data_IF_380848898090
#
_entry.id   IF_380848898090
#
_cell.length_a   1.000
_cell.length_b   1.000
_cell.length_c   1.000
_cell.angle_alpha   90.00
_cell.angle_beta   90.00
_cell.angle_gamma   90.00
#
_symmetry.space_group_name_H-M   'P 1'
#
loop_
_entity.id
_entity.type
_entity.pdbx_description
1 polymer ?
#
# COMPACT_ATOMS: atom_id res chain seq x y z
N UNK A 1 0.96 -4.81 -30.34
CA UNK A 1 -0.42 -4.95 -30.02
C UNK A 1 -0.62 -6.08 -29.80
N UNK A 2 -1.04 -6.67 -28.05
CA UNK A 2 -1.65 -7.27 -27.52
C UNK A 2 -1.89 -7.27 -26.09
N UNK A 3 -2.68 -6.58 -25.26
CA UNK A 3 -3.24 -6.02 -24.63
C UNK A 3 -3.01 -7.12 -23.57
N UNK A 4 -2.52 -7.37 -22.63
CA UNK A 4 -2.75 -8.24 -21.35
C UNK A 4 -4.32 -8.05 -20.88
N UNK A 5 -4.89 -8.56 -21.02
CA UNK A 5 -6.20 -9.03 -20.63
C UNK A 5 -5.68 -9.75 -19.29
N UNK A 6 -5.79 -8.81 -18.06
CA UNK A 6 -5.89 -9.98 -16.84
C UNK A 6 -7.39 -10.67 -16.86
N UNK A 7 -7.43 -12.02 -16.43
CA UNK A 7 -8.13 -12.82 -15.65
C UNK A 7 -8.64 -13.12 -14.50
N UNK A 8 -9.84 -12.94 -13.78
CA UNK A 8 -9.91 -13.72 -12.66
C UNK A 8 -10.31 -15.00 -12.63
N UNK A 9 -9.69 -15.88 -12.00
CA UNK A 9 -10.18 -17.38 -11.51
C UNK A 9 -10.05 -17.71 -9.74
N UNK A 10 -11.34 -18.43 -9.43
CA UNK A 10 -11.23 -19.44 -8.65
C UNK A 10 -10.23 -20.02 -7.82
N UNK A 11 -9.58 -20.25 -7.21
CA UNK A 11 -8.41 -21.38 -6.23
C UNK A 11 -9.25 -22.92 -5.73
N UNK A 12 -8.38 -23.49 -5.81
CA UNK A 12 -8.39 -24.88 -5.35
C UNK A 12 -6.81 -25.19 -4.57
N UNK A 13 -7.09 -25.76 -3.36
CA UNK A 13 -6.21 -26.22 -2.31
C UNK A 13 -5.11 -27.02 -2.28
N UNK A 14 -4.14 -27.04 -2.22
CA UNK A 14 -3.48 -28.45 -1.71
C UNK A 14 -1.55 -28.23 -0.91
N UNK A 15 -1.29 -27.92 0.36
CA UNK A 15 -0.14 -28.50 0.79
C UNK A 15 1.02 -28.55 1.25
N UNK A 16 1.56 -28.14 2.06
CA UNK A 16 2.73 -28.23 3.38
C UNK A 16 3.49 -29.28 2.68
N UNK A 17 4.89 -28.55 3.38
CA UNK A 17 6.32 -29.54 4.24
C UNK A 17 7.67 -28.62 3.63
N UNK A 18 8.70 -28.50 4.33
CA UNK A 18 8.89 -27.79 5.68
C UNK A 18 10.32 -27.35 5.98
N UNK A 19 10.44 -26.54 7.02
CA UNK A 19 11.62 -26.20 8.06
C UNK A 19 13.35 -26.54 7.21
N UNK A 20 14.00 -24.95 8.08
CA UNK A 20 15.64 -25.48 8.19
C UNK A 20 15.93 -23.71 8.82
N UNK A 21 16.26 -23.88 10.05
CA UNK A 21 16.69 -22.67 11.00
C UNK A 21 18.03 -23.20 10.80
N UNK A 22 18.94 -21.54 10.94
CA UNK A 22 20.19 -21.42 11.50
C UNK A 22 20.70 -19.93 11.47
N UNK A 23 21.35 -19.45 12.71
CA UNK A 23 21.02 -18.12 13.12
C UNK A 23 21.58 -16.78 13.27
N UNK A 24 20.74 -15.91 13.13
CA UNK A 24 21.33 -14.27 13.23
C UNK A 24 22.40 -14.12 13.77
N UNK A 25 22.77 -12.69 12.79
CA UNK A 25 23.62 -11.64 13.23
C UNK A 25 24.01 -10.37 12.02
N UNK A 26 22.76 -9.62 12.06
CA UNK A 26 22.71 -8.88 11.38
C UNK A 26 23.01 -7.36 12.40
N UNK A 27 24.08 -7.05 12.04
CA UNK A 27 24.66 -5.55 12.69
C UNK A 27 23.88 -4.61 12.31
N UNK A 28 23.10 -3.99 12.21
CA UNK A 28 22.01 -3.01 11.69
C UNK A 28 22.87 -1.49 11.74
N UNK A 29 23.39 -0.89 10.61
CA UNK A 29 24.02 0.42 10.33
C UNK A 29 22.86 0.85 10.11
N UNK A 30 22.35 1.51 11.13
CA UNK A 30 21.47 3.19 10.67
C UNK A 30 22.29 3.77 9.61
N UNK A 31 21.22 4.13 8.07
CA UNK A 31 21.74 4.74 7.27
C UNK A 31 21.80 5.97 7.73
N UNK A 32 22.08 7.18 8.46
CA UNK A 32 22.25 8.48 8.58
C UNK A 32 21.86 9.07 7.31
N UNK A 33 21.48 9.85 6.69
CA UNK A 33 21.56 10.31 5.73
C UNK A 33 21.06 10.04 4.56
N UNK A 34 19.88 9.39 3.98
CA UNK A 34 19.37 8.86 2.38
C UNK A 34 19.63 9.86 1.57
N UNK A 35 20.87 10.10 0.56
CA UNK A 35 21.24 10.70 -0.60
C UNK A 35 20.45 9.25 -1.41
N UNK A 36 19.51 8.66 -1.63
CA UNK A 36 18.26 8.37 -2.40
C UNK A 36 17.88 9.54 -3.70
N UNK A 37 19.09 9.84 -4.49
CA UNK A 37 18.95 10.81 -5.08
C UNK A 37 18.21 10.15 -6.88
N UNK A 38 16.98 11.01 -7.15
CA UNK A 38 16.20 10.59 -8.34
C UNK A 38 14.64 10.09 -7.99
N UNK A 39 13.94 10.79 -8.72
CA UNK A 39 12.40 9.96 -9.10
C UNK A 39 12.47 9.14 -9.64
N UNK A 40 12.52 7.48 -8.87
CA UNK A 40 12.54 6.34 -9.31
C UNK A 40 11.44 5.81 -9.62
N UNK A 41 10.09 6.11 -9.29
CA UNK A 41 8.64 6.60 -9.34
C UNK A 41 8.34 7.27 -10.77
N UNK A 42 8.32 6.17 -12.12
CA UNK A 42 8.14 7.23 -13.61
C UNK A 42 6.60 6.59 -13.69
N UNK A 43 5.81 7.91 -13.99
CA UNK A 43 4.23 8.01 -13.84
C UNK A 43 4.19 8.21 -15.16
N UNK A 44 3.02 7.66 -15.62
CA UNK A 44 2.38 7.45 -17.01
C UNK A 44 0.84 7.98 -17.04
N UNK A 45 0.49 8.88 -17.27
CA UNK A 45 -0.51 9.35 -17.78
C UNK A 45 -1.97 9.03 -18.92
N UNK A 46 -2.85 8.32 -18.60
CA UNK A 46 -3.75 7.87 -20.04
C UNK A 46 -4.41 9.48 -20.19
N UNK A 47 -4.21 9.85 -21.17
CA UNK A 47 -4.83 10.85 -21.34
C UNK A 47 -4.14 12.28 -21.26
N UNK A 48 -5.37 13.51 -21.20
CA UNK A 48 -4.85 14.97 -20.91
C UNK A 48 -5.10 14.92 -19.43
N UNK A 49 -4.67 14.88 -18.19
CA UNK A 49 -5.14 15.43 -17.20
C UNK A 49 -4.18 16.63 -16.84
N UNK A 50 -4.92 17.69 -16.17
CA UNK A 50 -5.15 19.03 -15.90
C UNK A 50 -3.84 19.07 -15.20
N UNK A 51 -2.72 20.18 -14.82
CA UNK A 51 -1.37 20.32 -14.91
C UNK A 51 -1.38 20.16 -12.95
N UNK A 52 -2.34 20.56 -12.43
CA UNK A 52 -2.76 20.71 -10.75
C UNK A 52 -3.05 19.08 -10.53
N UNK A 53 -3.42 18.51 -11.16
CA UNK A 53 -4.04 17.14 -11.04
C UNK A 53 -2.38 16.28 -11.38
N UNK A 54 -2.29 16.47 -12.27
CA UNK A 54 -0.20 15.80 -12.29
C UNK A 54 0.51 16.06 -11.16
N UNK A 55 0.63 17.04 -11.10
CA UNK A 55 1.22 17.64 -9.68
C UNK A 55 0.84 17.10 -8.59
N UNK A 56 0.09 16.27 -8.02
CA UNK A 56 -0.72 15.63 -6.78
C UNK A 56 -0.22 14.31 -6.82
N UNK A 57 0.30 14.01 -7.99
CA UNK A 57 0.63 12.50 -8.07
C UNK A 57 2.11 12.66 -8.31
N UNK A 58 2.47 13.24 -9.07
CA UNK A 58 4.22 13.52 -9.03
C UNK A 58 4.96 13.86 -7.51
N UNK A 59 3.88 14.22 -6.50
CA UNK A 59 4.06 15.17 -4.88
C UNK A 59 4.33 13.17 -4.45
N UNK A 60 2.81 12.57 -4.59
CA UNK A 60 3.02 11.42 -3.64
C UNK A 60 4.30 10.49 -4.33
N UNK A 61 4.53 10.13 -5.33
CA UNK A 61 5.67 9.61 -6.26
C UNK A 61 6.74 10.49 -5.58
N UNK A 62 6.92 11.35 -5.38
CA UNK A 62 8.45 12.19 -4.23
C UNK A 62 8.24 12.08 -3.28
N UNK A 63 7.07 11.83 -2.09
CA UNK A 63 7.00 11.46 -0.90
C UNK A 63 7.34 9.47 -0.84
N UNK A 64 6.94 8.65 -1.82
CA UNK A 64 7.28 7.65 -1.51
C UNK A 64 8.71 6.93 -1.71
N UNK A 65 9.73 7.76 -2.77
CA UNK A 65 10.60 7.85 -3.26
C UNK A 65 11.39 8.44 -2.39
N UNK A 66 10.72 9.15 -1.16
CA UNK A 66 11.66 9.92 -0.05
C UNK A 66 11.89 9.30 1.36
N UNK A 67 10.84 7.86 1.44
CA UNK A 67 10.85 6.57 2.60
C UNK A 67 10.73 5.28 2.16
N UNK A 68 10.47 5.39 0.71
CA UNK A 68 10.97 3.52 0.52
C UNK A 68 12.17 3.85 -0.02
N UNK A 69 13.10 3.03 -0.89
CA UNK A 69 14.79 2.85 -1.48
C UNK A 69 13.31 2.23 -2.75
N UNK A 70 13.08 3.09 -3.85
CA UNK A 70 12.55 2.05 -5.14
C UNK A 70 13.67 1.91 -6.47
N UNK A 71 14.67 2.45 -6.36
CA UNK A 71 16.08 2.63 -6.74
C UNK A 71 16.32 0.83 -7.17
N UNK A 72 16.04 0.33 -8.16
CA UNK A 72 16.80 -0.84 -8.66
C UNK A 72 17.28 -1.12 -9.92
N UNK A 73 18.03 -2.29 -9.64
CA UNK A 73 18.54 -2.96 -10.94
C UNK A 73 17.80 -2.54 -11.83
N UNK A 74 18.62 -2.66 -13.44
CA UNK A 74 18.01 -1.80 -14.48
C UNK A 74 16.98 -3.12 -15.32
N UNK A 75 15.55 -3.14 -15.57
CA UNK A 75 15.03 -4.30 -16.36
C UNK A 75 14.70 -3.77 -17.44
N UNK A 76 14.09 -4.51 -18.36
CA UNK A 76 13.84 -4.23 -19.49
C UNK A 76 12.39 -4.56 -19.56
N UNK A 77 11.50 -3.46 -19.69
CA UNK A 77 9.75 -3.78 -19.83
C UNK A 77 8.98 -3.01 -20.78
N UNK A 78 8.65 -3.85 -21.76
CA UNK A 78 7.51 -3.36 -23.11
C UNK A 78 8.51 -2.14 -23.73
N UNK A 79 10.18 -2.57 -23.84
CA UNK A 79 11.38 -2.02 -24.44
C UNK A 79 11.39 -0.76 -23.72
N UNK A 80 11.08 -0.59 -22.89
CA UNK A 80 12.02 0.61 -21.81
C UNK A 80 12.56 -0.17 -20.91
N UNK A 81 14.32 0.43 -20.63
CA UNK A 81 14.71 0.23 -19.52
C UNK A 81 14.02 0.83 -18.13
N UNK A 82 13.69 0.00 -17.14
CA UNK A 82 13.42 0.44 -15.98
C UNK A 82 14.18 0.60 -14.85
N UNK A 83 14.93 1.55 -14.56
CA UNK A 83 15.28 1.58 -12.99
C UNK A 83 14.42 1.73 -11.85
N UNK A 84 13.41 1.61 -11.85
CA UNK A 84 12.60 2.03 -10.64
C UNK A 84 11.22 1.22 -10.84
N UNK A 85 9.99 1.99 -10.51
CA UNK A 85 8.71 1.61 -10.98
C UNK A 85 7.90 2.33 -11.57
N UNK A 86 6.97 1.77 -13.06
CA UNK A 86 6.45 2.10 -13.71
C UNK A 86 4.91 2.49 -13.25
N UNK A 87 4.70 3.10 -13.24
CA UNK A 87 3.18 3.41 -12.85
C UNK A 87 2.03 3.92 -13.50
N UNK A 88 1.19 3.48 -14.25
CA UNK A 88 -0.27 3.92 -15.20
C UNK A 88 -1.09 4.61 -14.54
N UNK A 89 -1.10 5.64 -14.74
CA UNK A 89 -2.00 6.35 -13.89
C UNK A 89 -3.95 6.23 -14.83
N UNK A 90 -4.37 6.49 -14.90
CA UNK A 90 -5.86 6.70 -15.13
C UNK A 90 -6.89 7.68 -14.23
N UNK A 91 -6.81 8.61 -15.11
CA UNK A 91 -9.16 9.30 -14.42
C UNK A 91 -9.90 8.95 -15.12
N UNK A 92 -10.80 8.11 -15.05
CA UNK A 92 -12.06 8.12 -15.92
C UNK A 92 -12.99 7.68 -15.17
N UNK A 93 -14.09 7.77 -16.17
CA UNK A 93 -15.77 6.85 -15.66
C UNK A 93 -15.26 5.92 -15.22
N UNK A 94 -16.27 5.51 -13.58
CA UNK A 94 -15.95 4.50 -13.53
C UNK A 94 -17.29 3.64 -12.79
N UNK A 95 -18.02 4.28 -11.62
CA UNK A 95 -18.70 3.67 -11.07
C UNK A 95 -20.06 4.98 -10.47
N UNK A 96 -19.30 6.18 -10.58
CA UNK A 96 -20.34 7.38 -10.60
C UNK A 96 -19.83 8.16 -9.25
N UNK A 97 -20.54 9.33 -8.72
CA UNK A 97 -20.15 9.28 -7.26
C UNK A 97 -20.78 8.24 -6.01
N UNK A 98 -19.68 8.35 -5.16
CA UNK A 98 -19.77 7.42 -4.11
C UNK A 98 -19.86 5.92 -4.34
N UNK A 99 -18.44 5.73 -4.87
CA UNK A 99 -18.34 4.13 -4.69
C UNK A 99 -16.87 3.73 -5.05
N UNK A 100 -16.19 3.38 -5.90
CA UNK A 100 -15.00 3.62 -5.96
C UNK A 100 -13.79 4.66 -6.20
N UNK A 101 -13.42 5.32 -5.23
CA UNK A 101 -12.54 6.13 -5.59
C UNK A 101 -11.55 5.96 -6.19
N UNK A 102 -10.63 5.30 -6.17
CA UNK A 102 -9.75 4.58 -6.74
C UNK A 102 -9.28 3.00 -6.73
N UNK A 103 -8.66 2.49 -7.54
CA UNK A 103 -8.26 0.94 -7.50
C UNK A 103 -6.54 1.20 -7.44
N UNK A 104 -5.57 0.02 -7.36
CA UNK A 104 -4.51 0.34 -7.51
C UNK A 104 -3.74 -0.73 -7.21
N UNK A 105 -2.53 -1.21 -7.55
CA UNK A 105 -1.64 -2.24 -7.87
C UNK A 105 -0.42 -2.62 -8.61
N UNK A 106 0.06 -3.46 -8.34
CA UNK A 106 1.46 -3.73 -9.10
C UNK A 106 0.73 -4.80 -10.47
N UNK A 107 1.32 -4.36 -11.34
CA UNK A 107 0.99 -5.33 -12.39
C UNK A 107 1.86 -6.69 -13.00
N UNK A 108 3.27 -6.13 -12.91
CA UNK A 108 4.67 -7.20 -13.04
C UNK A 108 5.24 -6.73 -12.07
N UNK A 109 6.06 -8.04 -11.84
CA UNK A 109 6.82 -8.08 -10.42
C UNK A 109 7.88 -8.39 -10.88
N UNK A 110 9.50 -7.77 -10.43
CA UNK A 110 10.82 -8.43 -10.21
C UNK A 110 11.01 -10.17 -10.23
N UNK A 111 11.64 -10.65 -11.19
CA UNK A 111 11.95 -12.32 -10.99
C UNK A 111 12.14 -12.68 -9.56
N UNK A 112 13.69 -11.62 -9.32
CA UNK A 112 14.00 -12.22 -8.09
C UNK A 112 13.55 -11.71 -6.14
N UNK A 113 13.33 -10.62 -6.29
CA UNK A 113 12.93 -10.10 -5.55
C UNK A 113 11.10 -10.15 -5.51
N UNK A 114 10.33 -10.07 -6.26
CA UNK A 114 9.24 -10.12 -6.45
C UNK A 114 8.54 -8.58 -6.35
N UNK A 115 9.44 -7.44 -6.08
CA UNK A 115 9.21 -6.36 -5.77
C UNK A 115 8.07 -5.38 -7.27
N UNK A 116 7.67 -4.59 -7.58
CA UNK A 116 6.91 -4.14 -8.33
C UNK A 116 7.60 -3.15 -9.74
N UNK A 117 7.51 -3.94 -11.18
CA UNK A 117 8.39 -2.93 -11.97
C UNK A 117 7.56 -2.84 -12.86
N UNK A 118 5.91 -2.69 -12.57
CA UNK A 118 5.05 -1.94 -13.20
C UNK A 118 3.35 -1.97 -12.38
N UNK A 119 2.62 -0.72 -12.52
CA UNK A 119 1.39 -1.04 -11.35
C UNK A 119 0.85 -0.12 -12.70
N UNK A 120 -0.62 -0.31 -11.80
CA UNK A 120 -2.01 0.31 -12.13
C UNK A 120 -2.67 1.52 -11.18
N UNK A 121 -2.62 2.52 -11.14
CA UNK A 121 -3.58 3.12 -10.57
C UNK A 121 -4.62 4.07 -11.70
N UNK A 122 -6.06 3.95 -10.68
CA UNK A 122 -6.95 4.55 -11.88
C UNK A 122 -8.31 4.75 -10.51
N UNK A 123 -8.60 6.10 -10.88
CA UNK A 123 -9.78 6.98 -10.09
C UNK A 123 -10.70 7.05 -11.02
N UNK A 124 -12.17 7.07 -9.94
CA UNK A 124 -13.26 8.22 -10.66
C UNK A 124 -13.18 9.34 -11.26
N UNK A 125 -13.30 9.62 -12.24
CA UNK A 125 -13.75 11.26 -12.59
C UNK A 125 -14.65 11.71 -11.60
N UNK A 126 -15.65 11.01 -11.56
CA UNK A 126 -16.72 11.71 -10.28
C UNK A 126 -16.37 12.08 -8.74
N UNK A 127 -15.53 11.08 -8.39
CA UNK A 127 -15.30 11.00 -7.14
C UNK A 127 -13.80 12.20 -7.19
N UNK A 128 -13.06 12.46 -7.70
CA UNK A 128 -11.80 13.30 -7.66
C UNK A 128 -12.03 14.60 -7.29
N UNK A 129 -13.54 15.18 -8.26
CA UNK A 129 -14.08 16.20 -8.09
C UNK A 129 -14.07 16.89 -6.65
N UNK A 130 -14.83 15.80 -5.83
CA UNK A 130 -15.21 15.94 -4.46
C UNK A 130 -14.20 15.75 -3.27
N UNK A 131 -13.41 15.22 -3.71
CA UNK A 131 -12.01 14.81 -3.21
C UNK A 131 -11.06 15.56 -2.74
N UNK A 132 -10.90 16.43 -4.64
CA UNK A 132 -10.16 17.75 -4.70
C UNK A 132 -10.79 19.09 -3.97
N UNK A 133 -12.14 19.28 -3.88
CA UNK A 133 -12.89 20.25 -3.06
C UNK A 133 -13.13 19.94 -1.25
N UNK A 134 -12.80 18.48 -1.35
CA UNK A 134 -12.24 18.37 0.49
C UNK A 134 -10.83 18.24 0.70
N UNK A 135 -10.24 18.82 -0.11
CA UNK A 135 -9.07 18.22 -0.18
C UNK A 135 -8.06 16.89 0.30
N UNK A 136 -8.81 15.90 0.04
CA UNK A 136 -8.70 14.77 0.57
C UNK A 136 -7.76 13.71 -1.05
N UNK A 137 -7.68 14.59 -1.73
CA UNK A 137 -6.83 14.24 -3.29
C UNK A 137 -5.46 13.54 -3.26
N UNK A 138 -4.80 14.09 -2.95
CA UNK A 138 -3.48 14.07 -1.99
C UNK A 138 -2.90 12.77 -1.26
N UNK A 139 -4.25 12.43 -0.26
CA UNK A 139 -3.90 11.64 0.65
C UNK A 139 -4.49 9.94 -0.08
N UNK A 140 -5.69 10.38 -0.48
CA UNK A 140 -5.72 8.91 -1.52
C UNK A 140 -4.70 8.52 -2.46
N UNK A 141 -4.31 9.65 -3.72
CA UNK A 141 -3.10 9.16 -4.27
C UNK A 141 -2.10 8.89 -3.20
N UNK A 142 -1.82 9.06 -2.75
CA UNK A 142 -0.52 8.51 -1.49
C UNK A 142 -1.03 7.24 -0.74
N UNK A 143 -1.82 6.87 -1.14
CA UNK A 143 -2.44 5.58 -0.42
C UNK A 143 -2.34 4.51 -1.81
N UNK A 144 -3.32 4.78 -2.41
CA UNK A 144 -3.28 4.14 -3.91
C UNK A 144 -1.77 4.21 -4.31
N UNK A 145 -1.05 4.83 -4.35
CA UNK A 145 0.50 4.41 -4.79
C UNK A 145 1.13 3.36 -3.50
N UNK A 146 1.07 3.23 -2.43
CA UNK A 146 1.10 2.33 -1.58
C UNK A 146 1.02 1.01 -1.93
N UNK A 147 -0.36 0.93 -2.61
CA UNK A 147 -0.73 -0.97 -3.12
C UNK A 147 -0.16 -1.37 -4.31
N UNK A 148 0.63 -0.25 -5.33
CA UNK A 148 1.25 -0.13 -6.45
C UNK A 148 2.37 -0.53 -6.05
N UNK A 149 3.08 -0.37 -4.94
CA UNK A 149 4.38 -0.74 -4.32
C UNK A 149 4.26 -1.94 -3.27
N UNK A 150 3.43 -2.55 -3.22
CA UNK A 150 3.20 -4.05 -2.49
C UNK A 150 1.85 -3.64 -1.56
N UNK A 151 1.75 -2.18 -0.62
CA UNK A 151 1.24 -2.97 0.46
C UNK A 151 -0.19 -3.59 0.39
N UNK A 152 -0.41 -4.28 1.11
CA UNK A 152 -1.76 -5.28 0.98
C UNK A 152 -1.61 -5.76 -0.01
N UNK A 153 -1.46 -5.70 -1.27
CA UNK A 153 -1.46 -6.07 -2.28
C UNK A 153 -0.39 -7.61 -2.53
N UNK A 154 0.54 -7.52 -1.73
CA UNK A 154 1.83 -8.36 -1.66
C UNK A 154 1.74 -9.33 -0.72
N UNK A 155 1.09 -8.46 0.20
CA UNK A 155 1.09 -9.68 1.58
C UNK A 155 1.02 -11.26 1.78
N UNK A 156 -0.70 -11.04 1.17
CA UNK A 156 -0.51 -13.07 1.02
C UNK A 156 0.54 -13.67 0.33
N UNK A 157 0.89 -13.02 -1.06
CA UNK A 157 1.83 -13.75 -2.20
C UNK A 157 3.28 -13.66 -0.91
N UNK A 158 3.49 -13.30 -0.18
CA UNK A 158 4.93 -12.88 0.03
C UNK A 158 4.38 -13.61 2.00
N UNK A 159 3.47 -14.33 2.53
CA UNK A 159 3.52 -15.05 3.30
C UNK A 159 3.13 -13.89 4.81
N UNK A 160 2.92 -13.06 4.53
CA UNK A 160 2.93 -12.17 5.78
C UNK A 160 1.76 -11.75 6.24
N UNK A 161 0.99 -12.48 6.08
CA UNK A 161 -0.65 -12.85 6.71
C UNK A 161 -0.49 -14.09 7.59
N UNK A 162 -1.34 -13.76 8.41
CA UNK A 162 -1.80 -15.17 9.63
C UNK A 162 -3.45 -14.93 9.74
N UNK A 163 -4.31 -16.28 9.74
CA UNK A 163 -5.38 -15.99 9.77
C UNK A 163 -6.30 -15.04 8.70
N UNK A 164 -5.95 -15.13 7.32
CA UNK A 164 -6.86 -14.83 6.21
C UNK A 164 -8.32 -15.82 6.34
N UNK A 165 -8.59 -14.87 5.65
CA UNK A 165 -10.08 -14.97 5.68
C UNK A 165 -10.96 -15.27 7.26
N UNK A 166 -10.39 -14.91 8.11
CA UNK A 166 -10.76 -15.28 9.34
C UNK A 166 -11.14 -13.92 9.97
N UNK A 167 -11.99 -13.87 11.14
CA UNK A 167 -12.62 -12.96 11.75
C UNK A 167 -11.09 -12.26 12.66
N UNK A 168 -10.46 -12.33 12.33
CA UNK A 168 -8.62 -11.60 12.50
C UNK A 168 -7.80 -12.26 11.97
N UNK A 169 -7.81 -11.29 10.87
CA UNK A 169 -6.19 -11.59 10.39
C UNK A 169 -4.94 -10.72 11.07
N UNK A 170 -4.05 -10.79 10.94
CA UNK A 170 -2.46 -10.62 11.32
C UNK A 170 -1.50 -10.39 10.38
N UNK A 171 -0.96 -9.72 10.68
CA UNK A 171 0.45 -9.05 10.35
C UNK A 171 0.99 -9.53 10.64
N UNK A 172 2.18 -10.27 10.17
CA UNK A 172 3.41 -11.47 10.47
C UNK A 172 4.82 -11.05 10.46
N UNK A 173 4.63 -9.93 9.84
CA UNK A 173 5.81 -9.40 9.26
C UNK A 173 6.66 -9.05 10.71
N UNK A 174 8.65 -9.17 10.57
CA UNK A 174 9.17 -8.94 11.94
C UNK A 174 9.22 -7.23 12.15
N UNK A 175 9.66 -6.84 10.94
CA UNK A 175 9.78 -5.20 11.01
C UNK A 175 8.28 -4.47 12.09
N UNK A 176 7.39 -4.50 10.93
CA UNK A 176 6.10 -4.26 11.57
C UNK A 176 5.70 -4.45 13.09
N UNK A 177 6.07 -5.93 13.20
CA UNK A 177 6.02 -6.55 14.99
C UNK A 177 6.55 -5.34 15.91
N UNK A 178 7.97 -5.56 15.09
CA UNK A 178 9.07 -4.45 16.06
C UNK A 178 7.72 -2.66 15.89
N UNK A 179 7.77 -2.47 15.56
CA UNK A 179 7.41 -0.78 15.08
C UNK A 179 5.83 -1.01 16.20
N UNK A 180 4.95 -1.95 15.69
CA UNK A 180 3.86 -2.58 16.79
C UNK A 180 3.94 -2.07 17.89
N UNK A 181 4.43 -3.19 18.55
CA UNK A 181 5.49 -3.05 20.30
C UNK A 181 5.82 -2.12 21.12
N UNK A 182 6.24 -1.22 19.56
CA UNK A 182 6.41 0.12 20.44
C UNK A 182 5.43 1.22 20.64
N UNK A 183 4.07 0.75 19.50
CA UNK A 183 3.14 1.73 19.72
C UNK A 183 2.08 1.08 20.55
N UNK A 184 1.65 -0.15 20.86
CA UNK A 184 1.71 -1.01 21.72
C UNK A 184 2.09 -2.14 23.14
N UNK A 185 2.81 -1.55 23.84
CA UNK A 185 3.98 -2.25 24.60
C UNK A 185 3.33 -3.33 24.96
N UNK A 186 2.30 -3.47 25.55
CA UNK A 186 1.33 -4.48 26.65
C UNK A 186 0.56 -5.26 25.64
N UNK A 187 0.52 -5.15 24.21
CA UNK A 187 -0.32 -5.52 23.17
C UNK A 187 -0.04 -7.25 22.66
N UNK A 188 -0.70 -7.75 21.71
CA UNK A 188 -0.46 -8.87 21.15
C UNK A 188 0.72 -8.00 19.94
N UNK A 189 1.83 -8.92 19.49
CA UNK A 189 2.96 -8.50 18.64
C UNK A 189 2.76 -8.14 17.17
N UNK A 190 1.44 -9.00 16.80
CA UNK A 190 1.13 -9.18 15.39
C UNK A 190 0.25 -8.31 15.09
N UNK A 191 0.33 -7.34 14.23
CA UNK A 191 -0.39 -6.63 13.76
C UNK A 191 -1.89 -6.60 13.31
N UNK A 192 -3.00 -6.09 13.45
CA UNK A 192 -4.29 -6.03 13.30
C UNK A 192 -4.63 -5.43 11.72
N UNK A 193 -5.48 -6.71 10.75
CA UNK A 193 -5.05 -6.20 9.53
C UNK A 193 -6.60 -6.14 9.43
N UNK A 194 -7.17 -5.21 9.05
CA UNK A 194 -8.43 -5.01 8.12
C UNK A 194 -9.19 -6.13 8.33
N UNK A 195 -10.18 -7.01 9.15
CA UNK A 195 -10.99 -8.04 8.65
C UNK A 195 -12.49 -8.14 8.69
N UNK A 196 -12.53 -6.16 7.91
CA UNK A 196 -14.45 -5.61 7.76
C UNK A 196 -14.04 -5.12 6.52
N UNK A 197 -15.00 -4.64 6.22
CA UNK A 197 -14.86 -3.96 4.61
C UNK A 197 -15.37 -5.05 3.19
N UNK A 198 -15.00 -4.54 2.18
CA UNK A 198 -14.90 -5.58 1.00
C UNK A 198 -13.87 -6.28 0.57
N UNK A 199 -13.77 -6.91 -0.39
CA UNK A 199 -12.88 -7.88 -1.37
C UNK A 199 -11.39 -7.10 -1.43
N UNK A 200 -12.07 -5.54 -1.71
CA UNK A 200 -10.74 -4.24 -1.65
C UNK A 200 -10.19 -3.71 -0.82
N UNK A 201 -10.80 -3.93 0.58
CA UNK A 201 -10.54 -3.30 2.08
C UNK A 201 -9.88 -4.51 2.95
N UNK A 202 -10.33 -5.35 3.19
CA UNK A 202 -9.83 -6.62 3.95
C UNK A 202 -8.96 -7.14 3.47
N UNK A 203 -7.79 -7.38 4.88
CA UNK A 203 -6.41 -8.27 4.05
C UNK A 203 -5.43 -6.60 3.32
N UNK A 204 -6.19 -5.74 2.85
CA UNK A 204 -4.93 -5.32 2.04
C UNK A 204 -4.88 -4.10 2.80
N UNK A 205 -5.09 -4.04 4.19
CA UNK A 205 -5.41 -2.22 4.78
C UNK A 205 -5.28 -2.89 6.67
N UNK A 206 -4.36 -1.52 7.24
CA UNK A 206 -4.42 -1.71 8.39
C UNK A 206 -5.63 -1.60 8.93
N UNK A 207 -6.31 -2.56 10.49
CA UNK A 207 -7.51 -2.10 10.79
C UNK A 207 -7.89 -1.41 11.31
N UNK A 208 -8.61 -0.36 11.02
CA UNK A 208 -9.39 0.53 10.93
C UNK A 208 -9.95 1.15 12.72
N UNK A 209 -10.38 0.13 13.15
CA UNK A 209 -10.39 0.52 14.82
C UNK A 209 -9.51 0.28 15.81
N UNK A 210 -8.53 0.05 15.29
CA UNK A 210 -6.99 0.04 15.92
C UNK A 210 -6.22 1.24 15.80
N UNK A 211 -6.01 1.52 14.66
CA UNK A 211 -4.85 2.83 13.92
C UNK A 211 -5.80 3.84 13.44
N UNK A 212 -6.63 4.01 13.21
CA UNK A 212 -8.04 4.98 13.22
C UNK A 212 -7.56 6.11 11.74
N UNK A 213 -6.96 7.07 11.57
CA UNK A 213 -6.72 7.82 11.15
C UNK A 213 -5.36 7.24 10.14
N UNK A 214 -4.55 6.55 10.65
CA UNK A 214 -3.21 6.04 9.65
C UNK A 214 -3.08 6.23 8.31
N UNK A 215 -2.51 6.52 7.64
CA UNK A 215 -2.66 6.64 5.93
C UNK A 215 -3.17 5.38 5.49
N UNK A 216 -2.80 4.31 5.97
CA UNK A 216 -2.89 3.02 5.09
C UNK A 216 -4.59 2.02 5.66
N UNK A 217 -5.33 2.81 6.61
CA UNK A 217 -6.70 2.15 6.74
C UNK A 217 -7.35 2.24 5.54
N UNK A 218 -8.26 1.47 5.57
CA UNK A 218 -9.19 1.29 4.40
C UNK A 218 -10.40 2.66 4.22
N UNK A 219 -10.27 3.51 4.68
CA UNK A 219 -10.99 4.53 5.30
C UNK A 219 -10.99 6.08 5.68
N UNK A 220 -11.33 7.29 4.50
CA UNK A 220 -10.82 8.43 4.68
C UNK A 220 -11.41 9.48 6.19
N UNK A 221 -10.74 8.69 7.02
CA UNK A 221 -10.85 9.02 9.13
C UNK A 221 -9.59 9.89 9.16
N UNK A 222 -10.24 10.63 9.75
CA UNK A 222 -9.20 12.47 10.58
C UNK A 222 -9.15 13.02 9.33
N UNK A 223 -8.83 14.77 10.14
CA UNK A 223 -8.50 15.41 9.25
C UNK A 223 -6.67 15.33 8.37
N UNK A 224 -6.32 14.53 8.91
CA UNK A 224 -4.59 14.51 8.75
C UNK A 224 -4.33 13.02 9.28
N UNK A 225 -3.88 12.38 7.79
CA UNK A 225 -3.37 10.79 7.10
C UNK A 225 -2.23 10.60 7.59
N UNK A 226 -1.58 10.39 8.87
CA UNK A 226 0.12 10.11 8.93
C UNK A 226 0.34 9.01 8.06
N UNK A 227 1.79 8.83 7.25
CA UNK A 227 2.38 7.81 6.62
C UNK A 227 3.17 7.68 8.09
N UNK A 228 2.72 6.45 8.73
CA UNK A 228 3.58 5.98 10.13
C UNK A 228 5.00 4.92 9.74
N UNK A 229 5.60 5.27 10.61
CA UNK A 229 6.84 3.77 11.01
C UNK A 229 5.90 2.71 10.69
N UNK A 230 5.12 2.57 11.39
CA UNK A 230 4.74 1.03 11.05
C UNK A 230 4.32 0.49 9.84
N UNK A 231 3.92 1.12 8.70
CA UNK A 231 3.16 1.50 7.38
C UNK A 231 4.84 1.06 6.46
N UNK A 232 5.29 1.96 6.82
CA UNK A 232 7.23 2.02 6.59
C UNK A 232 7.53 0.51 6.72
N UNK A 233 7.10 -0.14 8.22
CA UNK A 233 8.05 -1.31 8.44
C UNK A 233 7.30 -2.54 7.79
N UNK A 234 5.86 -2.27 7.21
CA UNK A 234 5.93 -3.34 5.98
C UNK A 234 6.23 -3.22 5.04
N UNK A 235 6.74 -2.00 4.59
CA UNK A 235 7.38 -2.00 2.97
C UNK A 235 8.82 -3.21 3.72
N UNK A 236 10.20 -3.05 4.54
CA UNK A 236 10.57 -3.60 4.83
C UNK A 236 10.78 -5.08 5.13
N UNK A 237 8.93 -5.20 5.44
CA UNK A 237 8.90 -6.99 5.74
C UNK A 237 8.77 -7.33 4.10
N UNK A 238 8.57 -6.63 3.02
CA UNK A 238 8.49 -7.11 1.53
C UNK A 238 9.84 -7.13 0.99
N UNK A 239 10.73 -6.64 1.62
CA UNK A 239 11.93 -6.70 1.42
C UNK A 239 12.68 -5.34 0.63
N UNK A 240 12.23 -3.98 0.69
CA UNK A 240 12.29 -2.23 0.49
C UNK A 240 13.41 -1.93 1.59
N UNK A 241 14.46 -1.77 1.06
CA UNK A 241 14.97 -0.29 2.48
C UNK A 241 14.25 0.79 2.92
N UNK A 242 14.06 0.89 3.70
CA UNK A 242 13.07 2.08 4.25
C UNK A 242 13.57 3.52 4.80
N UNK A 243 13.85 4.58 5.42
CA UNK A 243 13.93 5.53 5.66
C UNK A 243 12.36 5.95 6.89
N UNK A 244 12.38 5.39 8.31
CA UNK A 244 12.04 5.49 9.48
C UNK A 244 12.08 6.56 9.95
N UNK A 245 13.04 7.55 9.25
CA UNK A 245 13.19 8.94 9.90
C UNK A 245 12.56 9.83 9.28
N UNK A 246 11.88 9.54 8.19
CA UNK A 246 10.84 10.44 7.03
C UNK A 246 9.47 10.35 7.58
N UNK A 247 9.61 9.08 8.22
CA UNK A 247 7.93 8.80 8.82
C UNK A 247 7.18 9.83 9.29
N UNK A 248 5.71 9.83 9.15
CA UNK A 248 5.16 10.93 10.41
C UNK A 248 4.99 10.27 11.57
N UNK A 249 4.96 11.37 12.71
CA UNK A 249 4.29 11.14 14.16
C UNK A 249 3.17 10.35 14.20
N UNK A 250 3.16 9.27 14.47
CA UNK A 250 1.61 8.84 14.74
C UNK A 250 1.55 8.19 16.38
N UNK A 251 0.63 8.23 16.89
CA UNK A 251 0.05 7.06 17.97
C UNK A 251 -0.98 6.43 17.92
N UNK A 252 -1.22 5.19 18.69
CA UNK A 252 -2.46 4.80 18.67
C UNK A 252 -3.80 5.40 19.04
N UNK A 253 -5.11 5.63 18.27
CA UNK A 253 -6.21 6.34 18.92
C UNK A 253 -6.72 6.23 20.55
N UNK A 254 -6.69 7.03 21.25
CA UNK A 254 -7.67 6.14 21.84
C UNK A 254 -9.16 6.02 21.86
N UNK A 255 -9.88 5.35 22.42
CA UNK A 255 -11.40 5.40 22.25
C UNK A 255 -12.13 6.71 21.97
N UNK A 256 -11.91 7.75 22.11
CA UNK A 256 -12.85 8.77 22.54
C UNK A 256 -12.27 9.47 21.24
N UNK A 257 -10.76 9.26 20.23
CA UNK A 257 -10.70 10.01 19.40
C UNK A 257 -11.02 8.92 18.24
N UNK A 258 -11.32 7.77 18.05
CA UNK A 258 -12.03 7.14 17.30
C UNK A 258 -13.42 7.44 17.16
N UNK A 259 -13.81 7.84 18.10
CA UNK A 259 -15.82 7.85 17.99
C UNK A 259 -15.59 9.49 17.85
N UNK A 260 -14.93 10.44 17.93
CA UNK A 260 -14.56 12.00 17.16
C UNK A 260 -14.47 11.85 15.64
N UNK A 261 -13.93 10.66 15.09
CA UNK A 261 -13.45 10.48 14.15
C UNK A 261 -14.34 9.97 13.24
N UNK A 262 -15.93 9.65 13.93
CA UNK A 262 -17.12 8.67 13.57
C UNK A 262 -16.74 7.19 13.52
N UNK A 263 -15.49 6.51 14.28
CA UNK A 263 -15.41 4.97 14.18
C UNK A 263 -15.92 4.45 15.54
N UNK A 264 -17.12 4.18 15.36
CA UNK A 264 -17.65 3.19 16.47
C UNK A 264 -18.32 2.06 15.96
N UNK A 265 -17.85 1.60 15.03
CA UNK A 265 -18.11 0.16 14.83
C UNK A 265 -17.56 -0.74 13.78
N UNK A 266 -17.40 -1.79 13.87
CA UNK A 266 -16.08 -2.77 13.09
C UNK A 266 -16.55 -2.74 12.04
N UNK A 267 -17.89 -2.80 11.69
CA UNK A 267 -18.19 -2.96 10.70
C UNK A 267 -18.40 -1.40 9.40
N UNK A 268 -17.48 -0.96 8.83
CA UNK A 268 -17.82 -0.14 7.80
C UNK A 268 -17.88 -0.44 6.35
N UNK A 269 -18.88 0.01 5.58
CA UNK A 269 -18.51 -0.50 4.02
C UNK A 269 -17.29 0.42 3.84
N UNK A 270 -16.07 0.55 3.31
CA UNK A 270 -15.17 0.90 2.51
C UNK A 270 -15.46 1.86 1.24
N UNK A 271 -15.60 3.29 1.63
CA UNK A 271 -15.74 4.10 0.83
C UNK A 271 -14.42 4.71 0.44
N UNK A 272 -13.65 4.14 0.43
CA UNK A 272 -12.36 4.57 0.03
C UNK A 272 -11.52 3.59 -1.55
N UNK A 273 -11.16 2.28 -1.12
CA UNK A 273 -10.76 1.63 -1.93
C UNK A 273 -12.02 0.25 -1.94
N UNK A 274 -12.30 -0.10 -3.35
CA UNK A 274 -12.35 -1.41 -3.81
C UNK A 274 -11.30 -1.55 -4.26
N UNK A 275 -10.37 -2.40 -3.70
CA UNK A 275 -9.14 -2.23 -4.36
C UNK A 275 -9.68 -3.77 -5.38
N UNK A 276 -9.54 -3.38 -7.33
CA UNK A 276 -9.42 -4.88 -7.54
C UNK A 276 -7.83 -5.03 -7.76
N UNK A 277 -7.60 -5.99 -6.25
CA UNK A 277 -6.44 -6.78 -6.10
C UNK A 277 -5.99 -7.68 -7.50
N UNK A 278 -4.89 -7.04 -8.21
CA UNK A 278 -4.30 -7.37 -9.75
C UNK A 278 -3.53 -8.38 -9.31
N UNK A 279 -3.78 -9.36 -9.87
CA UNK A 279 -3.03 -10.43 -10.56
C UNK A 279 -1.53 -10.36 -10.92
N UNK A 280 -0.42 -10.07 -10.40
CA UNK A 280 0.36 -9.31 -11.12
C UNK A 280 1.84 -10.67 -11.52
N UNK A 281 1.90 -10.85 -12.71
CA UNK A 281 2.72 -11.53 -12.92
C UNK A 281 4.36 -11.48 -12.93
N UNK A 282 5.23 -12.24 -13.02
CA UNK A 282 6.81 -12.34 -12.58
C UNK A 282 7.23 -11.85 -14.16
N UNK A 283 7.85 -11.04 -14.15
CA UNK A 283 8.67 -10.45 -15.75
C UNK A 283 9.68 -11.90 -15.65
N UNK A 284 9.26 -12.21 -17.11
CA UNK A 284 10.47 -13.18 -17.63
C UNK A 284 11.74 -13.08 -17.56
#
# INVERSE_FOLDING_TARGET
MAGIAARFRLAGAGLLLGIGFAPSGSDIVPITGNNWSGNMIALRFDGDLPTARRAVFERAATRWDGVVQTAFDPVTFEGETLTGVRIDVSVRPLDGTDGVLGQAGPTVLRPDTELPVAGIMEFDQADVQNLEAGGRFEDVVLHEMAHVLGFGTLWDRKGLITGAGTMDPRFVGTASRREFAALDPDGEQAVPVANTGGPGTREGHWRELVFGNELMTGFLSGEVRPLSRLTLASFEDLGYPVDYAAADPFDLPEFRDLAKMGITEAVRICDLCRMGRTDPVVLN
#
